data_IF_444776339001
#
_entry.id   IF_444776339001
#
_cell.length_a   1.000
_cell.length_b   1.000
_cell.length_c   1.000
_cell.angle_alpha   90.00
_cell.angle_beta   90.00
_cell.angle_gamma   90.00
#
_symmetry.space_group_name_H-M   'P 1'
#
loop_
_entity.id
_entity.type
_entity.pdbx_description
1 polymer ?
#
# COMPACT_ATOMS: atom_id res chain seq x y z
N UNK A 1 -10.74 -3.45 -16.44
CA UNK A 1 -8.90 -3.68 -16.84
C UNK A 1 -8.76 -4.38 -15.88
N UNK A 2 -8.26 -4.74 -15.71
CA UNK A 2 -7.24 -5.49 -14.14
C UNK A 2 -6.10 -4.99 -13.90
N UNK A 3 -6.15 -5.22 -12.56
CA UNK A 3 -4.38 -4.29 -12.07
C UNK A 3 -4.10 -5.98 -11.49
N UNK A 4 -2.63 -5.81 -11.17
CA UNK A 4 -1.80 -7.05 -10.51
C UNK A 4 -1.82 -6.78 -9.07
N UNK A 5 -1.78 -7.71 -8.82
CA UNK A 5 -1.27 -8.04 -7.33
C UNK A 5 -0.07 -9.15 -7.21
N UNK A 6 1.15 -8.53 -6.51
CA UNK A 6 2.24 -9.54 -6.45
C UNK A 6 2.45 -9.48 -5.34
N UNK A 7 3.17 -10.35 -4.54
CA UNK A 7 3.35 -10.33 -3.49
C UNK A 7 5.22 -11.00 -3.10
N UNK A 8 5.71 -10.29 -2.90
CA UNK A 8 6.95 -10.97 -2.37
C UNK A 8 7.62 -10.67 -0.70
N UNK A 9 8.22 -12.03 -0.38
CA UNK A 9 7.64 -12.59 0.96
C UNK A 9 9.81 -12.29 0.93
N UNK A 10 10.11 -12.39 2.59
CA UNK A 10 11.70 -12.13 2.71
C UNK A 10 12.40 -12.81 4.14
N UNK A 11 13.05 -12.62 4.61
CA UNK A 11 13.49 -12.96 6.07
C UNK A 11 13.48 -11.34 6.99
N UNK A 12 13.17 -11.54 8.27
CA UNK A 12 13.92 -9.64 8.44
C UNK A 12 14.61 -8.83 8.31
N UNK A 13 15.75 -9.52 7.47
CA UNK A 13 16.97 -8.99 7.45
C UNK A 13 17.50 -9.19 5.71
N UNK A 14 16.20 -9.08 5.28
CA UNK A 14 16.08 -9.12 3.54
C UNK A 14 16.31 -7.92 2.85
N UNK A 15 16.34 -6.50 3.23
CA UNK A 15 15.68 -5.39 2.65
C UNK A 15 14.70 -5.12 2.58
N UNK A 16 13.70 -5.99 2.67
CA UNK A 16 11.85 -5.74 2.48
C UNK A 16 11.70 -3.90 2.60
N UNK A 17 11.95 -3.89 3.47
CA UNK A 17 11.11 -2.28 3.79
C UNK A 17 12.09 -1.20 2.71
N UNK A 18 13.71 -1.47 2.29
CA UNK A 18 14.45 -0.86 1.67
C UNK A 18 13.96 -0.90 0.01
N UNK A 19 13.44 -1.91 -0.51
CA UNK A 19 13.16 -2.29 -1.81
C UNK A 19 11.62 -1.88 -1.59
N UNK A 20 11.07 -1.47 -0.80
CA UNK A 20 9.46 -1.09 -1.00
C UNK A 20 9.64 1.03 -1.25
N UNK A 21 10.63 0.84 -0.43
CA UNK A 21 10.69 2.71 -0.24
C UNK A 21 11.69 2.95 -1.85
N UNK A 22 12.42 2.12 -2.40
CA UNK A 22 13.39 2.42 -3.53
C UNK A 22 12.11 2.29 -4.66
N UNK A 23 11.04 1.45 -4.45
CA UNK A 23 10.28 1.30 -5.44
C UNK A 23 9.01 2.87 -5.08
N UNK A 24 8.77 3.42 -3.84
CA UNK A 24 8.20 4.43 -3.95
C UNK A 24 9.05 5.78 -4.23
N UNK A 25 10.29 5.20 -4.18
CA UNK A 25 10.88 6.80 -4.46
C UNK A 25 11.23 7.03 -6.06
N UNK A 26 10.85 5.60 -6.72
CA UNK A 26 10.95 5.72 -8.47
C UNK A 26 9.74 5.87 -9.00
N UNK A 27 8.44 5.74 -8.31
CA UNK A 27 7.01 6.20 -8.47
C UNK A 27 7.11 7.20 -8.26
N UNK A 28 7.73 8.05 -7.02
CA UNK A 28 7.69 9.52 -6.58
C UNK A 28 8.56 10.43 -8.34
N UNK A 29 9.84 9.94 -8.62
CA UNK A 29 10.55 10.28 -9.42
C UNK A 29 9.61 10.54 -10.87
N UNK A 30 9.02 9.48 -11.56
CA UNK A 30 8.21 9.60 -12.23
C UNK A 30 6.65 10.14 -12.30
N UNK A 31 6.28 10.49 -11.17
CA UNK A 31 4.60 10.73 -11.40
C UNK A 31 3.89 10.36 -11.30
N UNK A 32 3.93 9.01 -10.91
CA UNK A 32 3.48 7.89 -10.86
C UNK A 32 2.31 8.03 -9.32
N UNK A 33 1.08 8.03 -9.16
CA UNK A 33 0.10 8.42 -7.87
C UNK A 33 0.91 6.92 -7.64
N UNK A 34 0.47 6.71 -6.48
CA UNK A 34 0.47 6.08 -5.54
C UNK A 34 0.30 5.99 -4.06
N UNK A 35 0.34 5.05 -3.25
CA UNK A 35 0.00 4.68 -1.85
C UNK A 35 0.29 4.22 -1.19
N UNK A 36 1.06 4.13 0.11
CA UNK A 36 1.46 3.18 1.21
C UNK A 36 0.60 2.77 2.07
N UNK A 37 0.43 1.37 2.40
CA UNK A 37 -0.23 0.68 3.56
C UNK A 37 0.61 0.22 4.64
N UNK A 38 0.55 -0.03 5.67
CA UNK A 38 1.68 -0.84 6.72
C UNK A 38 0.72 -1.75 7.71
N UNK A 39 0.58 -2.49 7.73
CA UNK A 39 -0.48 -3.76 8.02
C UNK A 39 0.68 -4.02 9.63
N UNK A 40 -0.74 -3.91 10.17
CA UNK A 40 -0.05 -4.03 11.71
C UNK A 40 -1.55 -4.89 12.62
N UNK A 41 -1.07 -5.59 13.43
CA UNK A 41 -2.15 -5.91 14.48
C UNK A 41 -2.18 -5.48 15.47
N UNK A 42 -1.09 -3.87 15.50
CA UNK A 42 -2.37 -2.75 16.28
C UNK A 42 -3.23 -2.58 16.22
N UNK A 43 -4.43 -1.89 16.88
CA UNK A 43 -5.17 -1.17 16.48
C UNK A 43 -5.05 0.25 16.36
N UNK A 44 -4.33 0.97 15.49
CA UNK A 44 -3.84 1.99 15.39
C UNK A 44 -4.86 2.81 13.86
N UNK A 45 -4.82 3.79 14.23
CA UNK A 45 -6.08 4.57 13.41
C UNK A 45 -4.43 5.85 12.54
N UNK A 46 -4.89 6.14 11.35
CA UNK A 46 -3.83 7.15 10.67
C UNK A 46 -2.81 6.91 10.45
N UNK A 47 -1.93 7.89 10.38
CA UNK A 47 -0.26 8.59 9.59
C UNK A 47 0.05 7.33 10.07
N UNK A 48 1.36 6.59 9.75
CA UNK A 48 2.15 6.11 10.52
C UNK A 48 3.72 6.35 9.58
N UNK A 49 4.89 6.16 9.44
CA UNK A 49 5.90 5.94 8.58
C UNK A 49 6.67 4.62 8.72
N UNK A 50 7.82 4.98 7.23
CA UNK A 50 8.37 3.72 7.15
C UNK A 50 9.62 4.27 7.59
N UNK A 51 10.46 3.99 8.03
CA UNK A 51 11.93 4.62 8.27
C UNK A 51 12.94 3.97 7.42
N UNK A 52 13.93 4.37 7.16
CA UNK A 52 15.06 4.06 5.99
C UNK A 52 16.53 4.89 6.74
N UNK A 53 17.55 4.56 6.69
CA UNK A 53 18.68 5.35 6.39
C UNK A 53 18.98 5.93 5.39
N UNK A 54 19.11 4.84 4.62
CA UNK A 54 19.66 5.25 3.30
C UNK A 54 18.64 6.21 2.46
N UNK A 55 17.35 6.10 1.93
CA UNK A 55 16.00 6.56 1.90
C UNK A 55 15.39 7.66 2.31
N UNK A 56 15.58 7.84 3.98
CA UNK A 56 14.63 8.63 4.51
C UNK A 56 13.73 8.02 5.07
N UNK A 57 12.72 9.04 5.61
CA UNK A 57 11.45 8.61 6.23
C UNK A 57 10.44 8.92 5.49
N UNK A 58 9.13 7.68 5.30
CA UNK A 58 8.25 8.12 4.30
C UNK A 58 6.47 7.81 4.86
N UNK A 59 5.75 8.59 4.64
CA UNK A 59 4.67 8.42 5.29
C UNK A 59 3.75 7.60 4.58
N UNK A 60 2.89 6.77 5.25
CA UNK A 60 2.29 5.51 5.26
C UNK A 60 1.02 5.45 5.80
N UNK A 61 -0.10 4.72 5.19
CA UNK A 61 -1.55 4.65 6.05
C UNK A 61 -1.08 3.48 7.03
N UNK A 62 -1.81 3.57 8.47
CA UNK A 62 -1.82 2.19 8.92
C UNK A 62 -2.81 1.51 9.05
N UNK A 63 -2.77 0.50 8.68
CA UNK A 63 -3.85 -0.36 8.54
C UNK A 63 -3.88 -1.53 9.74
N UNK A 64 -4.93 -1.54 10.12
CA UNK A 64 -5.34 -3.01 11.63
C UNK A 64 -6.48 -3.97 11.06
N UNK A 65 -6.54 -5.23 11.40
CA UNK A 65 -7.21 -6.53 11.41
C UNK A 65 -8.45 -5.77 10.74
N UNK A 66 -9.13 -5.03 11.13
CA UNK A 66 -10.34 -4.61 11.41
C UNK A 66 -10.99 -3.20 10.41
N UNK A 67 -9.75 -2.90 9.77
CA UNK A 67 -10.22 -1.72 8.73
C UNK A 67 -10.43 -2.67 6.94
N UNK A 68 -11.80 -2.23 6.56
CA UNK A 68 -12.29 -2.89 5.22
C UNK A 68 -10.85 -1.99 4.15
N UNK A 69 -10.38 -2.40 3.96
CA UNK A 69 -9.22 -1.58 2.78
C UNK A 69 -9.73 -1.44 1.32
N UNK A 70 -11.22 -2.02 0.83
CA UNK A 70 -11.77 -1.62 -0.23
C UNK A 70 -12.73 -0.56 0.13
N UNK A 71 -12.84 0.31 1.04
CA UNK A 71 -13.61 0.95 1.70
C UNK A 71 -12.47 2.47 1.79
N UNK A 72 -11.52 2.28 2.01
CA UNK A 72 -10.85 3.38 2.34
C UNK A 72 -10.27 3.62 0.84
N UNK A 73 -9.98 3.03 -0.05
CA UNK A 73 -9.85 3.10 -1.02
C UNK A 73 -10.66 3.66 -2.01
N UNK A 74 -12.01 3.37 -1.80
CA UNK A 74 -13.26 3.48 -2.63
C UNK A 74 -13.23 5.31 -2.15
N UNK A 75 -12.87 5.60 -0.83
CA UNK A 75 -13.18 6.88 -0.55
C UNK A 75 -12.63 7.79 -1.05
N UNK A 76 -11.17 7.39 -0.98
CA UNK A 76 -9.89 7.86 -1.40
C UNK A 76 -10.11 8.28 -2.86
N UNK A 77 -10.24 7.48 -3.93
CA UNK A 77 -10.82 7.59 -5.24
C UNK A 77 -11.65 8.69 -5.45
N UNK A 78 -12.67 8.51 -4.42
CA UNK A 78 -14.04 9.76 -4.38
C UNK A 78 -13.43 11.35 -4.29
N UNK A 79 -12.40 11.19 -3.54
CA UNK A 79 -11.35 12.52 -3.18
C UNK A 79 -10.87 13.27 -4.12
N UNK A 80 -9.95 11.77 -4.63
CA UNK A 80 -9.12 12.21 -5.89
C UNK A 80 -10.03 12.82 -6.39
N UNK A 81 -10.90 12.41 -7.24
CA UNK A 81 -11.82 12.73 -7.94
C UNK A 81 -12.55 14.14 -7.85
N UNK A 82 -13.16 14.72 -6.80
CA UNK A 82 -13.64 15.47 -6.57
C UNK A 82 -12.74 16.99 -6.30
N UNK A 83 -11.44 16.83 -6.75
CA UNK A 83 -10.44 17.93 -6.74
C UNK A 83 -9.46 17.53 -7.47
N UNK A 84 -10.21 16.73 -9.10
CA UNK A 84 -9.50 16.66 -10.05
C UNK A 84 -7.57 16.42 -10.03
N UNK A 85 -7.24 15.77 -8.95
CA UNK A 85 -6.27 14.58 -9.05
C UNK A 85 -6.48 13.83 -10.00
N UNK A 86 -4.82 13.30 -10.02
CA UNK A 86 -4.73 11.72 -10.53
C UNK A 86 -5.04 10.71 -10.21
N UNK A 87 -5.46 9.82 -11.03
CA UNK A 87 -6.21 8.68 -10.54
C UNK A 87 -4.56 7.53 -9.57
N UNK A 88 -5.24 7.08 -8.73
CA UNK A 88 -4.40 6.43 -8.25
C UNK A 88 -3.89 4.95 -8.89
N UNK A 89 -2.43 4.81 -9.01
CA UNK A 89 -2.32 3.84 -9.91
C UNK A 89 -1.29 2.43 -9.50
N UNK A 90 -1.05 2.73 -7.66
CA UNK A 90 -0.11 1.73 -7.53
C UNK A 90 -0.45 1.89 -5.28
N UNK A 91 -0.53 0.67 -5.01
CA UNK A 91 -0.73 -0.20 -3.65
C UNK A 91 0.85 -0.07 -3.39
N UNK A 92 1.08 0.15 -2.59
CA UNK A 92 2.33 -0.82 -2.00
C UNK A 92 2.10 -1.33 -0.41
N UNK A 93 2.08 -2.20 -0.10
CA UNK A 93 1.55 -2.57 1.13
C UNK A 93 2.99 -3.66 2.43
N UNK A 94 3.12 -2.80 3.01
CA UNK A 94 4.57 -3.29 3.76
C UNK A 94 3.53 -3.98 5.33
N UNK A 95 5.05 -5.35 5.90
CA UNK A 95 3.97 -6.14 6.81
C UNK A 95 3.14 -6.90 6.23
N UNK A 96 3.07 -7.50 5.18
CA UNK A 96 1.29 -8.13 4.36
C UNK A 96 0.97 -9.09 5.12
N UNK A 97 2.11 -9.84 6.05
CA UNK A 97 1.96 -11.29 6.90
C UNK A 97 0.88 -10.60 7.12
N UNK A 98 0.39 -9.42 7.93
CA UNK A 98 -0.40 -8.98 9.29
C UNK A 98 -1.66 -9.09 8.70
N UNK A 99 -2.07 -9.04 6.67
CA UNK A 99 -3.14 -8.79 6.74
C UNK A 99 -4.32 -10.10 7.12
N UNK A 100 -5.44 -9.81 7.22
CA UNK A 100 -6.82 -10.89 7.54
C UNK A 100 -6.50 -11.41 6.06
N UNK A 101 -7.19 -12.81 5.70
CA UNK A 101 -7.61 -13.31 4.47
C UNK A 101 -8.65 -12.30 3.74
N UNK A 102 -9.51 -11.80 4.73
CA UNK A 102 -10.57 -10.86 3.90
C UNK A 102 -10.14 -9.50 3.51
N UNK A 103 -9.08 -9.10 4.10
CA UNK A 103 -8.17 -7.99 3.74
C UNK A 103 -7.29 -7.85 2.22
N UNK A 104 -6.95 -9.48 1.94
CA UNK A 104 -6.49 -9.93 0.43
C UNK A 104 -7.08 -10.14 -0.18
N UNK A 105 -8.37 -10.56 0.27
CA UNK A 105 -9.41 -10.39 -0.91
C UNK A 105 -10.45 -9.24 -1.13
N UNK A 106 -9.95 -8.07 -0.40
CA UNK A 106 -10.11 -7.05 -0.41
C UNK A 106 -9.21 -5.95 -1.43
N UNK A 107 -8.22 -6.56 -1.11
CA UNK A 107 -7.16 -6.39 -1.83
C UNK A 107 -7.25 -6.20 -3.74
N UNK A 108 -7.52 -7.58 -3.68
CA UNK A 108 -7.75 -8.45 -4.85
C UNK A 108 -9.29 -7.59 -5.73
N UNK A 109 -10.22 -7.42 -5.09
CA UNK A 109 -11.53 -6.28 -5.49
C UNK A 109 -10.75 -5.11 -6.06
N UNK A 110 -10.21 -4.41 -5.07
CA UNK A 110 -9.36 -3.18 -5.60
C UNK A 110 -8.83 -3.04 -6.69
N UNK A 111 -7.74 -4.27 -7.09
CA UNK A 111 -6.87 -4.08 -8.62
C UNK A 111 -7.84 -4.60 -9.32
N UNK A 112 -8.91 -5.55 -9.24
CA UNK A 112 -9.81 -6.30 -10.44
C UNK A 112 -10.86 -4.97 -10.82
N UNK A 113 -11.40 -4.20 -9.17
CA UNK A 113 -12.33 -2.84 -10.12
C UNK A 113 -11.53 -1.49 -10.22
N UNK A 114 -10.56 -1.11 -9.65
CA UNK A 114 -9.89 -0.17 -10.24
C UNK A 114 -9.09 -0.08 -10.95
N UNK A 115 -8.35 -1.40 -11.42
CA UNK A 115 -7.42 -1.27 -12.50
C UNK A 115 -5.75 -1.17 -11.63
N UNK A 116 -5.89 -1.06 -10.17
CA UNK A 116 -4.90 -0.75 -9.25
C UNK A 116 -3.78 -1.74 -9.54
N UNK A 117 -2.37 -1.61 -9.21
CA UNK A 117 -1.74 -2.28 -9.37
C UNK A 117 -0.95 -2.26 -7.71
N UNK A 118 -0.88 -3.68 -7.05
CA UNK A 118 -0.93 -4.07 -5.73
C UNK A 118 0.72 -4.21 -5.47
N UNK A 119 1.45 -4.24 -4.50
CA UNK A 119 2.72 -5.67 -4.23
C UNK A 119 3.28 -5.31 -2.95
N UNK A 120 2.59 -6.09 -2.43
CA UNK A 120 2.72 -6.58 -1.00
C UNK A 120 3.85 -7.41 -0.18
N UNK A 121 4.55 -6.69 0.33
CA UNK A 121 5.69 -6.93 0.94
C UNK A 121 5.74 -7.78 2.54
N UNK A 122 6.34 -8.52 3.03
CA UNK A 122 6.07 -9.75 4.09
C UNK A 122 7.38 -10.54 4.28
N UNK A 123 6.82 -11.22 5.31
CA UNK A 123 7.86 -12.50 5.83
C UNK A 123 7.13 -13.68 5.32
#
# INVERSE_FOLDING_TARGET
MHGKILFKYGTMSSGKSLHLLATAHNFQQHSIPFLIFKSSIDDRDGKDVIHSRALGDRECISVSPTHNLYKIIAEYLDSCFLIGEETLKWILVDECQFLTEKQVEELAAIADKFGINIICYGL
#
